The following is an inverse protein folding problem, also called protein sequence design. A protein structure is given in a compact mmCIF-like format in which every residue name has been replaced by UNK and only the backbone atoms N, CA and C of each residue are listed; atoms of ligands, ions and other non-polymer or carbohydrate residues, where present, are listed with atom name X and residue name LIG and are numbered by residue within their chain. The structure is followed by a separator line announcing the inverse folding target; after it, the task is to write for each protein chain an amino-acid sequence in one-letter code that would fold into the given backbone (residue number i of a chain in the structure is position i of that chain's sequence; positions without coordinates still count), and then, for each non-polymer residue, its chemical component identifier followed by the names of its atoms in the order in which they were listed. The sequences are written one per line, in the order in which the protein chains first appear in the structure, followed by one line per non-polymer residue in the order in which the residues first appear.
data_IF_703559329710
#
_entry.id   IF_703559329710
#
_cell.length_a   1.000
_cell.length_b   1.000
_cell.length_c   1.000
_cell.angle_alpha   90.00
_cell.angle_beta   90.00
_cell.angle_gamma   90.00
#
_symmetry.space_group_name_H-M   'P 1'
#
loop_
_entity.id
_entity.type
_entity.pdbx_description
1 polymer ?
#
# COMPACT_ATOMS: atom_id res chain seq x y z
N UNK A 1 -4.65 -9.54 33.61
CA UNK A 1 -4.73 -8.86 32.64
C UNK A 1 -3.91 -9.15 32.06
N UNK A 2 -3.53 -9.92 30.56
CA UNK A 2 -2.36 -10.86 30.29
C UNK A 2 -1.54 -9.92 28.99
N UNK A 3 -0.27 -10.28 28.76
CA UNK A 3 0.29 -9.58 27.55
C UNK A 3 -0.33 -9.03 26.84
N UNK A 4 -0.88 -10.79 26.53
CA UNK A 4 -1.47 -10.91 24.87
C UNK A 4 -2.54 -10.17 24.48
N UNK A 5 -3.34 -10.16 25.41
CA UNK A 5 -4.41 -9.10 25.09
C UNK A 5 -4.26 -7.86 24.88
N UNK A 6 -3.28 -7.00 25.60
CA UNK A 6 -3.00 -5.42 25.44
C UNK A 6 -2.24 -5.16 24.11
N UNK A 7 -1.30 -6.53 23.99
CA UNK A 7 -0.59 -6.47 22.53
C UNK A 7 -1.92 -6.61 21.43
N UNK A 8 -2.79 -7.16 21.41
CA UNK A 8 -3.83 -7.47 20.59
C UNK A 8 -4.40 -5.77 20.51
N UNK A 9 -4.95 -5.13 21.70
CA UNK A 9 -5.53 -3.45 21.55
C UNK A 9 -4.90 -2.65 21.04
N UNK A 10 -3.17 -2.72 20.96
CA UNK A 10 -2.71 -2.01 20.53
C UNK A 10 -2.18 -2.26 19.03
N UNK A 11 -2.41 -3.61 18.44
CA UNK A 11 -2.13 -4.00 16.72
C UNK A 11 -4.10 -3.71 16.13
N UNK A 12 -4.81 -3.51 17.08
CA UNK A 12 -6.37 -3.07 16.58
C UNK A 12 -6.42 -1.38 16.07
N UNK A 13 -5.59 -0.86 17.21
CA UNK A 13 -5.64 0.43 17.00
C UNK A 13 -4.77 1.38 16.15
N UNK A 14 -3.76 0.43 16.07
CA UNK A 14 -2.69 0.59 14.83
C UNK A 14 -3.16 0.87 13.17
N UNK A 15 -3.92 -0.40 12.83
CA UNK A 15 -4.72 -0.66 12.13
C UNK A 15 -5.42 -0.25 11.41
N UNK A 16 -6.64 0.69 12.46
CA UNK A 16 -7.93 1.41 12.70
C UNK A 16 -7.62 2.77 11.81
N UNK A 17 -6.33 3.05 12.71
CA UNK A 17 -5.84 4.59 12.72
C UNK A 17 -5.53 4.70 11.55
N UNK A 18 -4.71 3.54 10.47
CA UNK A 18 -4.32 3.55 9.34
C UNK A 18 -5.94 3.46 8.06
N UNK A 19 -6.74 2.23 8.33
CA UNK A 19 -8.00 2.43 7.62
C UNK A 19 -8.63 3.89 7.81
N UNK A 20 -8.42 4.51 8.92
CA UNK A 20 -9.09 5.91 8.46
C UNK A 20 -8.56 6.83 7.74
N UNK A 21 -7.29 6.83 7.96
CA UNK A 21 -6.67 7.46 6.51
C UNK A 21 -6.81 7.26 5.27
N UNK A 22 -7.25 6.05 5.11
CA UNK A 22 -7.85 5.58 3.64
C UNK A 22 -9.22 5.61 3.57
N UNK A 23 -10.09 5.90 4.64
CA UNK A 23 -11.20 6.73 4.67
C UNK A 23 -11.36 8.22 3.77
N UNK A 24 -10.42 8.93 4.65
CA UNK A 24 -9.77 10.38 4.05
C UNK A 24 -9.99 10.40 3.08
N UNK A 25 -9.78 9.49 1.72
CA UNK A 25 -8.98 9.35 0.30
C UNK A 25 -8.25 10.16 0.37
N UNK A 26 -7.42 11.14 0.52
CA UNK A 26 -6.66 12.17 0.71
C UNK A 26 -5.21 11.25 0.35
N UNK A 27 -5.25 10.09 -0.22
CA UNK A 27 -3.86 9.57 -0.59
C UNK A 27 -2.72 10.02 -2.24
N UNK A 28 -1.39 10.29 -1.91
CA UNK A 28 -0.45 10.68 -2.81
C UNK A 28 -0.02 9.50 -3.27
N UNK A 29 -0.10 8.67 -4.16
CA UNK A 29 0.51 7.62 -4.78
C UNK A 29 1.89 7.79 -5.34
N UNK A 30 2.87 7.40 -5.30
CA UNK A 30 4.15 7.20 -6.37
C UNK A 30 4.74 6.47 -6.42
N UNK A 31 5.67 5.77 -7.36
CA UNK A 31 6.56 5.35 -7.46
C UNK A 31 7.81 5.77 -8.86
N UNK A 32 8.97 5.49 -8.26
CA UNK A 32 10.25 5.34 -9.32
C UNK A 32 10.34 4.39 -10.44
N UNK A 33 10.24 5.51 -11.54
CA UNK A 33 10.16 4.02 -12.63
C UNK A 33 11.33 4.80 -13.37
N UNK A 34 12.54 3.96 -13.71
CA UNK A 34 13.56 4.47 -14.86
C UNK A 34 14.66 5.67 -14.28
N UNK A 35 14.72 5.92 -13.00
CA UNK A 35 14.74 7.13 -12.34
C UNK A 35 14.07 8.27 -12.13
N UNK A 36 12.86 8.19 -12.41
CA UNK A 36 11.87 9.53 -12.27
C UNK A 36 10.52 9.27 -11.55
N UNK A 37 10.12 10.19 -10.64
CA UNK A 37 8.97 9.85 -9.57
C UNK A 37 7.74 10.29 -10.77
N UNK A 38 7.05 9.17 -11.07
CA UNK A 38 5.55 8.93 -11.32
C UNK A 38 4.30 9.20 -10.36
N UNK A 39 3.32 10.24 -10.87
CA UNK A 39 2.46 9.95 -10.00
C UNK A 39 1.82 9.08 -10.18
N UNK A 40 0.63 8.36 -8.74
CA UNK A 40 -0.78 7.63 -9.59
C UNK A 40 -1.89 8.39 -9.03
N UNK A 41 -2.67 8.31 -9.92
CA UNK A 41 -4.18 8.57 -9.56
C UNK A 41 -4.71 7.87 -8.84
N UNK A 42 -5.47 7.91 -8.11
CA UNK A 42 -6.23 6.94 -7.32
C UNK A 42 -7.99 7.86 -7.59
N UNK A 43 -8.41 6.53 -8.29
CA UNK A 43 -9.99 6.65 -8.41
C UNK A 43 -10.73 6.18 -7.32
N UNK A 44 -10.54 4.83 -6.13
CA UNK A 44 -10.83 4.09 -5.16
C UNK A 44 -10.25 3.50 -4.64
N UNK A 45 -10.61 3.75 -3.00
CA UNK A 45 -10.34 3.11 -2.04
C UNK A 45 -11.41 2.42 -1.55
N UNK A 46 -10.86 0.99 -1.33
CA UNK A 46 -11.74 -0.07 -0.26
C UNK A 46 -11.46 -1.14 0.82
N UNK A 47 -11.15 -1.11 1.76
CA UNK A 47 -10.53 -1.85 2.63
C UNK A 47 -11.71 -2.45 3.60
N UNK A 48 -10.78 -3.78 4.26
CA UNK A 48 -11.39 -4.44 5.44
C UNK A 48 -10.22 -4.76 6.76
N UNK A 49 -11.16 -4.86 7.37
CA UNK A 49 -9.97 -5.60 9.04
C UNK A 49 -10.69 -6.32 9.32
N UNK A 50 -9.77 -7.29 9.94
CA UNK A 50 -9.75 -8.38 10.50
C UNK A 50 -8.77 -8.57 11.69
N UNK A 51 -9.27 -9.27 12.70
CA UNK A 51 -8.25 -9.39 13.95
C UNK A 51 -7.01 -8.65 13.83
N UNK A 52 -6.01 -8.86 13.00
CA UNK A 52 -4.63 -8.30 13.03
C UNK A 52 -4.41 -8.09 11.66
N UNK A 53 -5.14 -7.65 10.96
CA UNK A 53 -5.04 -7.26 9.14
C UNK A 53 -6.22 -6.54 8.80
N UNK A 54 -5.13 -5.55 8.23
CA UNK A 54 -6.02 -4.41 7.33
C UNK A 54 -5.79 -5.29 5.28
N UNK A 55 -7.08 -5.31 5.21
CA UNK A 55 -6.64 -6.01 3.38
C UNK A 55 -7.01 -4.80 2.70
N UNK A 56 -6.59 -4.44 1.70
CA UNK A 56 -6.85 -3.28 0.80
C UNK A 56 -7.28 -3.04 -0.53
N UNK A 57 -8.00 -2.48 -1.44
CA UNK A 57 -8.01 -2.24 -2.95
C UNK A 57 -8.05 -0.82 -3.30
N UNK A 58 -7.04 -0.67 -3.82
CA UNK A 58 -7.38 0.42 -4.49
C UNK A 58 -6.94 0.42 -5.86
N UNK A 59 -8.27 0.88 -6.71
CA UNK A 59 -8.07 1.34 -7.92
C UNK A 59 -7.72 2.54 -8.96
N UNK A 60 -6.78 2.98 -9.13
CA UNK A 60 -6.16 4.02 -10.26
C UNK A 60 -6.00 4.22 -11.73
N UNK A 61 -4.95 4.97 -12.18
CA UNK A 61 -4.50 5.19 -13.21
C UNK A 61 -3.27 5.92 -13.35
N UNK A 62 -2.28 5.77 -14.08
CA UNK A 62 -1.05 6.07 -14.75
C UNK A 62 -1.01 6.27 -15.51
N UNK A 63 0.64 6.80 -16.51
CA UNK A 63 0.14 6.89 -17.70
C UNK A 63 0.03 5.91 -18.29
N UNK A 64 0.99 4.60 -18.17
CA UNK A 64 0.86 3.44 -18.79
C UNK A 64 -0.60 2.69 -18.25
N UNK A 65 -1.89 2.77 -17.90
CA UNK A 65 -2.80 2.61 -17.69
C UNK A 65 -3.20 2.81 -16.75
N UNK A 66 -4.93 1.75 -16.67
CA UNK A 66 -5.70 1.91 -15.34
C UNK A 66 -5.12 0.24 -14.70
N UNK A 67 -5.48 0.44 -13.50
CA UNK A 67 -5.01 -0.41 -12.55
C UNK A 67 -5.80 -0.82 -11.08
N UNK A 68 -5.42 -2.13 -10.84
CA UNK A 68 -5.95 -2.60 -9.36
C UNK A 68 -4.70 -2.68 -8.69
N UNK A 69 -4.87 -2.64 -7.93
CA UNK A 69 -3.63 -2.88 -5.92
C UNK A 69 -4.45 -3.23 -5.04
N UNK A 70 -4.13 -4.88 -5.38
CA UNK A 70 -4.59 -5.53 -3.97
C UNK A 70 -3.87 -5.93 -2.72
N UNK A 71 -3.98 -5.62 -1.04
CA UNK A 71 -3.00 -5.71 -0.53
C UNK A 71 -3.52 -6.05 0.38
N UNK A 72 -2.33 -6.36 1.49
CA UNK A 72 -2.53 -6.48 3.33
C UNK A 72 -1.69 -5.39 3.73
N UNK A 73 -2.04 -4.88 5.04
CA UNK A 73 -1.07 -4.87 5.97
C UNK A 73 -1.26 -5.44 7.26
N UNK A 74 0.17 -5.70 8.09
CA UNK A 74 -0.08 -6.34 8.73
C UNK A 74 1.54 -5.66 9.93
N UNK A 75 1.04 -6.19 11.28
CA UNK A 75 2.19 -5.74 12.47
C UNK A 75 3.14 -6.80 12.29
N UNK A 76 4.46 -6.51 12.40
CA UNK A 76 5.30 -7.72 12.38
C UNK A 76 5.39 -8.09 13.90
N UNK A 77 6.29 -8.93 14.47
CA UNK A 77 6.80 -8.69 15.75
C UNK A 77 7.83 -8.33 16.51
N UNK A 78 7.92 -7.20 15.60
CA UNK A 78 8.85 -5.86 16.27
C UNK A 78 8.13 -5.19 16.19
N UNK A 79 6.89 -5.32 16.36
CA UNK A 79 5.33 -4.06 15.93
C UNK A 79 5.62 -2.94 14.85
N UNK A 80 6.30 -3.70 13.99
CA UNK A 80 6.33 -2.37 12.87
C UNK A 80 5.42 -2.58 12.00
N UNK A 81 4.82 -1.68 11.39
CA UNK A 81 3.58 -1.90 10.25
C UNK A 81 4.22 -2.23 8.89
N UNK A 82 3.77 -3.57 8.45
CA UNK A 82 4.09 -3.57 7.14
C UNK A 82 3.52 -4.00 6.08
N UNK A 83 3.43 -3.96 4.92
CA UNK A 83 2.62 -3.82 3.98
C UNK A 83 2.76 -4.48 2.21
N UNK A 84 2.25 -5.86 1.80
CA UNK A 84 2.33 -6.52 0.79
C UNK A 84 1.47 -6.10 -0.18
N UNK A 85 1.50 -6.25 -1.47
CA UNK A 85 0.26 -5.73 -2.60
C UNK A 85 0.71 -6.35 -4.20
N UNK A 86 -0.04 -6.64 -4.45
CA UNK A 86 0.29 -6.81 -6.21
C UNK A 86 -0.73 -5.83 -6.76
N UNK A 87 -0.42 -5.45 -7.95
CA UNK A 87 -0.46 -4.28 -8.57
C UNK A 87 -0.91 -4.79 -10.15
N UNK A 88 -2.49 -5.23 -10.61
CA UNK A 88 -2.27 -5.58 -11.97
C UNK A 88 -3.16 -4.32 -13.23
N UNK A 89 -2.89 -4.38 -13.96
CA UNK A 89 -2.91 -3.70 -15.23
C UNK A 89 -4.36 -4.15 -15.61
N UNK A 90 -5.23 -3.58 -15.94
CA UNK A 90 -6.67 -3.90 -16.98
C UNK A 90 -6.27 -3.71 -18.41
N UNK A 91 -5.47 -3.15 -18.63
CA UNK A 91 -5.26 -1.85 -20.06
C UNK A 91 -4.37 -1.53 -20.39
N UNK A 92 -2.63 -1.92 -20.07
CA UNK A 92 -1.76 -1.57 -19.82
C UNK A 92 -1.18 -1.32 -21.33
N UNK A 93 -0.30 -0.19 -21.49
CA UNK A 93 0.41 0.30 -23.34
C UNK A 93 1.79 -0.30 -23.08
N UNK A 94 2.34 -0.62 -21.91
CA UNK A 94 3.91 -1.28 -21.95
C UNK A 94 3.42 -3.02 -21.79
N UNK A 95 3.11 -3.73 -21.05
CA UNK A 95 2.88 -4.99 -20.78
C UNK A 95 1.53 -5.33 -20.54
N UNK A 96 0.52 -5.42 -20.60
CA UNK A 96 -0.88 -6.02 -20.43
C UNK A 96 -0.06 -7.37 -19.70
N UNK A 97 -1.38 -7.41 -18.49
CA UNK A 97 -1.47 -8.64 -17.53
C UNK A 97 -0.26 -8.48 -16.84
N UNK A 98 0.89 -7.95 -16.85
CA UNK A 98 1.95 -8.11 -15.99
C UNK A 98 1.58 -7.94 -14.42
N UNK A 99 2.14 -8.16 -13.21
CA UNK A 99 1.94 -8.29 -11.83
C UNK A 99 3.46 -7.59 -11.45
N UNK A 100 2.81 -6.78 -10.49
CA UNK A 100 3.87 -6.05 -9.56
C UNK A 100 3.60 -6.23 -8.11
N UNK A 101 4.89 -6.39 -8.01
CA UNK A 101 4.63 -7.00 -6.59
C UNK A 101 5.21 -5.49 -5.57
N UNK A 102 4.87 -5.29 -4.66
CA UNK A 102 5.21 -4.23 -3.43
C UNK A 102 5.09 -4.64 -2.12
N UNK A 103 5.89 -4.38 -1.61
CA UNK A 103 6.18 -4.21 -0.15
C UNK A 103 6.85 -3.29 0.29
N UNK A 104 6.39 -2.76 1.56
CA UNK A 104 7.24 -1.62 2.50
C UNK A 104 6.47 -1.55 4.03
N UNK A 105 7.00 -0.52 4.49
CA UNK A 105 6.49 -0.19 5.87
C UNK A 105 6.26 1.15 6.20
N UNK A 106 5.41 1.15 7.13
CA UNK A 106 5.08 2.60 7.56
C UNK A 106 5.85 2.95 8.52
N UNK A 107 5.42 4.73 7.74
CA UNK A 107 6.67 5.56 9.10
C UNK A 107 5.27 6.30 9.52
N UNK A 108 5.03 5.80 10.62
CA UNK A 108 4.43 7.00 11.17
C UNK A 108 4.39 8.42 11.25
N UNK A 109 6.27 8.85 11.42
CA UNK A 109 6.34 10.65 11.44
C UNK A 109 6.29 11.45 10.26
N UNK A 110 6.21 10.66 9.42
CA UNK A 110 5.81 11.33 7.71
C UNK A 110 4.55 10.79 7.15
N UNK A 111 3.28 9.34 7.78
CA UNK A 111 2.39 9.10 7.48
C UNK A 111 2.31 8.58 6.28
N UNK A 112 3.39 7.68 5.75
CA UNK A 112 3.97 7.33 4.53
C UNK A 112 3.83 5.82 4.84
N UNK A 113 3.50 4.76 3.70
CA UNK A 113 4.05 3.47 3.42
C UNK A 113 5.20 3.87 2.17
N UNK A 114 6.27 3.54 2.36
CA UNK A 114 7.36 3.18 1.07
C UNK A 114 8.29 2.01 1.53
N UNK A 115 8.69 1.88 0.37
CA UNK A 115 9.49 0.45 -0.19
C UNK A 115 9.78 0.16 -1.08
N UNK A 116 10.47 -1.03 -1.79
CA UNK A 116 10.40 -1.24 -2.77
C UNK A 116 9.25 -1.77 -3.86
N UNK A 117 8.99 -2.02 -5.29
CA UNK A 117 8.32 -3.18 -5.64
C UNK A 117 9.10 -3.55 -7.50
N UNK A 118 8.49 -4.86 -7.53
CA UNK A 118 9.40 -5.56 -8.56
C UNK A 118 8.31 -6.21 -9.50
N UNK A 119 8.42 -6.23 -10.55
CA UNK A 119 7.93 -7.13 -11.61
C UNK A 119 8.05 -8.88 -11.16
N UNK A 120 7.18 -9.27 -11.14
CA UNK A 120 7.10 -10.85 -11.24
C UNK A 120 7.52 -11.51 -12.25
N UNK A 121 7.39 -11.05 -13.45
CA UNK A 121 8.10 -11.84 -14.38
C UNK A 121 9.22 -11.55 -15.39
N UNK A 122 10.15 -10.80 -14.42
CA UNK A 122 11.36 -9.48 -14.80
C UNK A 122 12.26 -9.02 -13.77
N UNK A 123 13.04 -8.70 -14.16
CA UNK A 123 14.05 -8.26 -13.38
C UNK A 123 14.02 -6.30 -13.16
N UNK A 124 12.96 -5.57 -13.54
CA UNK A 124 13.06 -4.41 -13.31
C UNK A 124 12.20 -4.46 -12.01
N UNK A 125 12.63 -3.18 -11.18
CA UNK A 125 12.43 -3.26 -9.51
C UNK A 125 12.51 -1.73 -9.34
N UNK A 126 12.31 -1.34 -8.65
CA UNK A 126 12.14 0.25 -7.81
C UNK A 126 11.42 0.69 -6.33
N UNK A 127 11.44 2.02 -5.96
CA UNK A 127 11.08 2.55 -5.20
C UNK A 127 9.68 3.00 -5.25
N UNK A 128 9.01 3.26 -3.97
CA UNK A 128 7.87 3.52 -4.15
C UNK A 128 7.47 4.16 -2.98
N UNK A 129 6.41 4.88 -2.98
CA UNK A 129 5.80 5.70 -1.78
C UNK A 129 3.95 5.81 -1.81
N UNK A 130 3.30 5.69 -0.49
CA UNK A 130 2.29 6.01 -0.70
C UNK A 130 1.76 6.98 1.19
N UNK A 131 2.11 8.22 0.43
CA UNK A 131 1.81 9.10 1.40
C UNK A 131 0.11 9.15 1.96
N UNK A 132 -0.15 9.73 3.26
CA UNK A 132 -1.88 10.32 3.37
C UNK A 132 -1.01 11.61 3.58
N UNK A 133 -2.52 12.24 2.81
CA UNK A 133 -1.66 13.89 2.95
C UNK A 133 -3.20 14.24 4.33
N UNK A 134 -2.41 15.16 5.43
CA UNK A 134 -3.03 15.58 6.23
C UNK A 134 -3.77 16.90 6.07
N UNK A 135 -5.06 17.45 6.23
CA UNK A 135 -5.18 18.72 5.99
C UNK A 135 -5.38 19.17 7.08
#
# INVERSE_FOLDING_TARGET
MDKETKNSDEITQQLNGIAQKFQEENIQFTYKFMGEWVPQETEKVSFTIDTQKLSFHIKGKDPYGTWNQIGLITINKSNQVETFSRKLYDDSYLHGGDVLIYYGQYDNSIQTFSGNWYYLEGQQKGEWSLKFQIQ
#
